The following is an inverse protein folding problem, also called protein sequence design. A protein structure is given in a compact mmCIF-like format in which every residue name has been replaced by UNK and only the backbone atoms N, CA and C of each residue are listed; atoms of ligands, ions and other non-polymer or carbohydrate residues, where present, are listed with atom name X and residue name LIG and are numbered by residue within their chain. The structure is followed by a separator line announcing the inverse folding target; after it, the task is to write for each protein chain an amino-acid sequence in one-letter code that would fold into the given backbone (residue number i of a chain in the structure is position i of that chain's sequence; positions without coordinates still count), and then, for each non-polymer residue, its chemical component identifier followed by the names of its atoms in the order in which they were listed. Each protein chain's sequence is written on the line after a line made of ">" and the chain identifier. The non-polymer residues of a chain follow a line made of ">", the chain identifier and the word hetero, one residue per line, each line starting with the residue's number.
data_IF_538461807663
#
_entry.id   IF_538461807663
#
_cell.length_a   1.000
_cell.length_b   1.000
_cell.length_c   1.000
_cell.angle_alpha   90.00
_cell.angle_beta   90.00
_cell.angle_gamma   90.00
#
_symmetry.space_group_name_H-M   'P 1'
#
loop_
_entity.id
_entity.type
_entity.pdbx_description
1 polymer ?
#
# COMPACT_ATOMS: atom_id res chain seq x y z
N UNK A 1 1.95 -15.00 19.61
CA UNK A 1 1.85 -13.34 20.12
C UNK A 1 -0.21 -13.82 19.89
N UNK A 2 -1.27 -13.10 20.21
CA UNK A 2 -2.54 -12.87 20.10
C UNK A 2 -2.43 -11.39 19.10
N UNK A 3 -3.80 -11.98 18.41
CA UNK A 3 -4.25 -10.36 17.23
C UNK A 3 -5.72 -10.73 17.40
N UNK A 4 -6.60 -9.61 17.27
CA UNK A 4 -8.08 -9.80 17.30
C UNK A 4 -8.64 -11.40 18.12
N UNK A 5 -8.02 -11.67 18.67
CA UNK A 5 -7.92 -12.91 19.59
C UNK A 5 -8.30 -14.27 19.17
N UNK A 6 -7.11 -14.30 18.28
CA UNK A 6 -6.69 -15.31 17.46
C UNK A 6 -4.89 -15.88 17.66
N UNK A 7 -4.41 -16.87 18.00
CA UNK A 7 -3.27 -16.89 18.37
C UNK A 7 -2.33 -17.10 16.87
N UNK A 8 -1.49 -15.74 16.35
CA UNK A 8 -0.40 -15.38 15.11
C UNK A 8 0.77 -16.57 15.33
N UNK A 9 1.44 -16.94 16.17
CA UNK A 9 2.54 -17.07 16.38
C UNK A 9 3.59 -16.26 17.09
N UNK A 10 4.53 -16.24 17.12
CA UNK A 10 5.94 -15.77 17.50
C UNK A 10 6.55 -14.47 16.81
N UNK A 11 6.21 -15.13 15.36
CA UNK A 11 7.45 -14.72 14.17
C UNK A 11 7.41 -12.70 14.62
N UNK A 12 6.30 -12.30 14.53
CA UNK A 12 6.26 -11.00 14.98
C UNK A 12 6.64 -10.22 15.99
N UNK A 13 6.77 -10.98 16.87
CA UNK A 13 7.01 -10.17 18.15
C UNK A 13 7.82 -9.50 18.28
N UNK A 14 9.37 -9.64 17.73
CA UNK A 14 10.21 -8.69 17.71
C UNK A 14 10.12 -7.60 16.89
N UNK A 15 9.50 -7.49 15.67
CA UNK A 15 9.00 -6.48 15.12
C UNK A 15 7.63 -5.83 16.28
N UNK A 16 6.90 -6.27 17.00
CA UNK A 16 5.61 -5.46 17.22
C UNK A 16 6.99 -4.75 18.83
N UNK A 17 7.19 -5.56 19.28
CA UNK A 17 8.09 -4.90 20.69
C UNK A 17 9.00 -3.90 20.51
N UNK A 18 9.23 -4.16 19.51
CA UNK A 18 10.22 -2.87 18.86
C UNK A 18 9.27 -1.60 18.49
N UNK A 19 8.30 -1.64 17.93
CA UNK A 19 7.60 -0.53 17.50
C UNK A 19 6.43 -0.37 18.73
N UNK A 20 6.60 -0.73 19.46
CA UNK A 20 5.99 0.05 21.02
C UNK A 20 6.86 0.56 21.77
N UNK A 21 8.28 -0.28 21.39
CA UNK A 21 8.94 0.56 22.59
C UNK A 21 9.43 2.26 21.96
N UNK A 22 9.23 2.52 20.23
CA UNK A 22 9.40 2.98 19.81
C UNK A 22 8.15 4.15 20.13
N UNK A 23 7.28 3.71 19.53
CA UNK A 23 6.18 4.80 19.81
C UNK A 23 5.72 5.83 21.43
N UNK A 24 6.74 4.57 22.53
CA UNK A 24 6.66 5.12 23.30
C UNK A 24 8.08 6.56 23.51
N UNK A 25 8.64 5.60 23.18
CA UNK A 25 10.43 6.46 23.36
C UNK A 25 9.67 7.86 22.09
N UNK A 26 9.19 7.98 21.53
CA UNK A 26 9.29 9.16 19.98
C UNK A 26 8.19 9.80 20.08
N UNK A 27 7.20 9.42 20.51
CA UNK A 27 6.09 10.03 20.58
C UNK A 27 5.08 10.01 22.00
N UNK A 28 5.77 9.58 22.75
CA UNK A 28 4.59 9.13 24.01
C UNK A 28 2.91 8.30 23.62
N UNK A 29 3.42 7.68 22.51
CA UNK A 29 1.95 6.77 22.23
C UNK A 29 1.78 5.37 22.67
N UNK A 30 0.87 4.99 22.92
CA UNK A 30 0.30 3.96 23.04
C UNK A 30 -0.01 2.87 21.42
N UNK A 31 -0.28 1.59 22.00
CA UNK A 31 -0.58 0.89 20.24
C UNK A 31 -1.66 -0.23 21.02
N UNK A 32 -2.81 -0.02 19.88
CA UNK A 32 -4.27 -0.61 20.25
C UNK A 32 -4.12 -1.61 18.95
N UNK A 33 -4.95 -3.03 19.03
CA UNK A 33 -4.85 -4.08 18.31
C UNK A 33 -6.31 -4.49 17.94
N UNK A 34 -7.29 -3.84 17.07
CA UNK A 34 -8.52 -4.06 16.78
C UNK A 34 -9.40 -4.73 15.78
N UNK A 35 -10.31 -5.62 15.89
CA UNK A 35 -10.98 -6.09 14.58
C UNK A 35 -11.78 -4.95 14.03
N UNK A 36 -11.85 -5.35 13.03
CA UNK A 36 -12.98 -4.34 11.81
C UNK A 36 -13.31 -5.01 10.75
N UNK A 37 -14.71 -4.60 10.34
CA UNK A 37 -15.11 -5.06 8.83
C UNK A 37 -14.96 -4.29 7.94
N UNK A 38 -14.64 -3.92 6.54
CA UNK A 38 -14.37 -3.17 5.46
C UNK A 38 -13.49 -3.74 4.46
N UNK A 39 -12.83 -2.77 3.54
CA UNK A 39 -12.17 -3.38 2.18
C UNK A 39 -11.31 -3.68 2.38
N UNK A 40 -10.27 -3.29 2.87
CA UNK A 40 -8.62 -3.39 3.13
C UNK A 40 -8.81 -4.29 4.43
N UNK A 41 -7.22 -5.11 4.38
CA UNK A 41 -6.90 -6.36 5.13
C UNK A 41 -6.94 -5.26 6.73
N UNK A 42 -5.96 -4.09 6.79
CA UNK A 42 -5.83 -3.75 7.89
C UNK A 42 -5.70 -2.38 7.66
N UNK A 43 -5.64 -1.58 8.38
CA UNK A 43 -5.91 0.20 8.82
C UNK A 43 -4.54 0.20 10.08
N UNK A 44 -4.54 1.76 9.81
CA UNK A 44 -3.64 2.38 11.01
C UNK A 44 -3.95 3.33 11.06
N UNK A 45 -4.57 3.96 12.23
CA UNK A 45 -5.31 5.43 12.88
C UNK A 45 -3.84 5.65 13.56
N UNK A 46 -3.64 6.99 13.57
CA UNK A 46 -3.13 7.66 14.56
C UNK A 46 -3.99 8.51 15.75
N UNK A 47 -4.47 8.27 16.87
CA UNK A 47 -5.60 8.96 17.16
C UNK A 47 -4.78 9.93 17.77
N UNK A 48 -6.06 11.51 17.87
CA UNK A 48 -5.61 12.15 19.03
C UNK A 48 -5.43 12.38 20.37
N UNK A 49 -5.64 11.09 20.69
CA UNK A 49 -5.33 10.71 22.30
C UNK A 49 -3.79 10.05 22.75
N UNK A 50 -3.12 10.17 21.84
CA UNK A 50 -1.95 9.18 21.70
C UNK A 50 -1.80 7.67 21.96
N UNK A 51 -2.70 7.35 21.34
CA UNK A 51 -2.91 5.70 20.66
C UNK A 51 -2.88 5.74 19.75
N UNK A 52 -2.00 4.32 18.90
CA UNK A 52 -2.12 3.78 17.19
C UNK A 52 -3.15 2.59 17.44
N UNK A 53 -3.77 2.96 16.53
CA UNK A 53 -4.76 1.73 16.44
C UNK A 53 -4.69 1.19 15.00
N UNK A 54 -4.10 -0.23 14.81
CA UNK A 54 -4.27 -1.12 14.79
C UNK A 54 -5.22 -2.15 13.96
N UNK A 55 -6.17 -1.42 12.96
CA UNK A 55 -7.58 -2.22 12.43
C UNK A 55 -7.13 -3.34 11.52
N UNK A 56 -7.08 -4.80 12.35
CA UNK A 56 -7.56 -6.22 11.30
C UNK A 56 -8.60 -6.27 11.01
N UNK A 57 -8.64 -6.97 9.83
CA UNK A 57 -9.71 -7.93 8.88
C UNK A 57 -10.62 -8.43 10.22
N UNK A 58 -11.58 -8.81 10.13
CA UNK A 58 -12.02 -10.21 11.17
C UNK A 58 -12.01 -11.16 9.82
N UNK A 59 -12.44 -11.05 9.30
CA UNK A 59 -12.28 -12.00 7.80
C UNK A 59 -10.91 -13.03 7.23
N UNK A 60 -9.53 -12.35 8.06
CA UNK A 60 -8.55 -12.94 7.73
C UNK A 60 -8.17 -13.99 8.57
N UNK A 61 -7.78 -15.35 8.08
CA UNK A 61 -7.64 -16.18 8.48
C UNK A 61 -5.98 -16.10 9.42
N UNK A 62 -6.31 -17.07 10.73
CA UNK A 62 -5.10 -17.06 11.29
C UNK A 62 -3.76 -17.32 11.08
N UNK A 63 -3.67 -18.04 9.88
CA UNK A 63 -2.40 -18.45 9.14
C UNK A 63 -1.90 -17.00 8.62
N UNK A 64 -2.63 -16.63 8.29
CA UNK A 64 -2.37 -15.15 7.41
C UNK A 64 -2.28 -13.88 8.32
N UNK A 65 -2.40 -13.75 9.47
CA UNK A 65 -3.17 -12.29 10.49
C UNK A 65 -1.61 -11.90 10.31
N UNK A 66 -0.52 -12.42 10.84
CA UNK A 66 0.69 -12.38 11.33
C UNK A 66 1.58 -11.55 10.47
N UNK A 67 0.87 -11.94 8.95
CA UNK A 67 1.53 -10.97 7.58
C UNK A 67 0.85 -9.41 7.58
N UNK A 68 -0.78 -9.51 7.76
CA UNK A 68 -1.08 -8.55 7.65
C UNK A 68 -0.96 -7.39 9.00
N UNK A 69 -0.48 -8.19 10.17
CA UNK A 69 -0.28 -7.10 11.25
C UNK A 69 1.13 -6.79 10.77
N UNK A 70 1.71 -7.16 10.52
CA UNK A 70 3.08 -7.01 9.92
C UNK A 70 3.46 -5.66 8.97
N UNK A 71 2.20 -5.96 7.94
CA UNK A 71 2.25 -4.53 7.01
C UNK A 71 1.82 -3.44 7.84
N UNK A 72 0.82 -3.31 8.66
CA UNK A 72 0.30 -2.81 9.04
C UNK A 72 1.66 -1.87 10.38
N UNK A 73 1.97 -2.83 11.08
CA UNK A 73 3.38 -2.18 11.70
C UNK A 73 4.08 -1.75 10.99
N UNK A 74 4.71 -1.82 9.65
CA UNK A 74 5.85 -1.14 8.68
C UNK A 74 5.14 -0.17 8.30
N UNK A 75 3.67 0.50 8.39
CA UNK A 75 3.47 1.45 8.17
C UNK A 75 3.15 2.38 9.27
N UNK A 76 3.19 1.52 10.70
CA UNK A 76 3.91 2.29 11.77
C UNK A 76 5.49 2.77 12.07
N UNK A 77 6.16 2.02 11.72
CA UNK A 77 7.89 2.11 11.49
C UNK A 77 7.94 3.18 10.32
N UNK A 78 7.73 3.09 8.88
CA UNK A 78 7.26 4.06 8.01
C UNK A 78 7.14 5.57 8.83
N UNK A 79 6.46 5.50 9.30
CA UNK A 79 5.62 6.96 10.03
C UNK A 79 6.71 7.74 10.84
N UNK A 80 7.11 6.53 11.90
CA UNK A 80 8.34 7.31 12.54
C UNK A 80 9.33 7.58 12.05
N UNK A 81 9.91 7.32 11.19
CA UNK A 81 11.35 6.95 9.85
C UNK A 81 10.88 7.98 9.14
N UNK A 82 9.87 8.32 9.27
CA UNK A 82 9.59 9.77 8.24
C UNK A 82 9.89 9.67 7.20
N UNK A 83 9.50 8.61 6.55
CA UNK A 83 8.98 8.49 5.28
C UNK A 83 7.75 9.09 4.90
N UNK A 84 7.91 9.29 3.36
CA UNK A 84 7.01 10.35 2.83
C UNK A 84 5.59 10.00 3.42
N UNK A 85 4.56 11.00 2.63
CA UNK A 85 3.13 10.67 2.60
C UNK A 85 2.49 11.30 0.88
N UNK A 86 1.79 10.99 0.92
CA UNK A 86 0.36 11.25 0.16
C UNK A 86 -0.75 12.37 0.27
N UNK A 87 -0.68 13.28 0.25
CA UNK A 87 -1.22 14.56 1.24
C UNK A 87 -2.60 14.96 0.20
N UNK A 88 -3.62 15.29 0.67
CA UNK A 88 -4.68 15.79 -0.11
C UNK A 88 -4.16 17.06 -1.06
N UNK A 89 -4.39 17.12 -2.18
CA UNK A 89 -4.14 18.16 -2.99
C UNK A 89 -5.51 19.63 -3.32
N UNK A 90 -5.42 20.24 -3.97
CA UNK A 90 -6.27 20.99 -4.47
C UNK A 90 -7.27 20.47 -4.84
N UNK A 91 -7.55 19.56 -5.86
CA UNK A 91 -8.73 19.12 -6.21
C UNK A 91 -9.28 18.09 -5.28
N UNK A 92 -10.18 18.21 -4.94
CA UNK A 92 -11.35 16.85 -4.25
C UNK A 92 -12.21 16.78 -5.02
N UNK A 93 -12.55 15.43 -4.78
CA UNK A 93 -13.71 14.50 -5.66
C UNK A 93 -14.02 12.80 -5.37
N UNK A 94 -14.98 12.39 -5.76
CA UNK A 94 -15.59 11.10 -5.09
C UNK A 94 -14.12 10.42 -5.86
N UNK A 95 -13.63 9.50 -4.88
CA UNK A 95 -12.59 8.80 -5.24
C UNK A 95 -11.21 9.43 -5.50
N UNK A 96 -11.02 10.75 -4.96
CA UNK A 96 -9.65 11.23 -4.79
C UNK A 96 -9.11 10.51 -3.62
N UNK A 97 -9.52 10.13 -2.44
CA UNK A 97 -8.77 9.36 -1.31
C UNK A 97 -8.47 7.87 -1.82
N UNK A 98 -9.03 7.49 -2.16
CA UNK A 98 -8.65 5.68 -3.27
C UNK A 98 -7.55 5.71 -3.84
N UNK A 99 -7.41 6.91 -5.05
CA UNK A 99 -6.06 7.67 -5.80
C UNK A 99 -5.07 7.77 -4.85
N UNK A 100 -5.11 8.59 -4.01
CA UNK A 100 -4.21 9.15 -2.95
C UNK A 100 -3.61 7.46 -2.25
N UNK A 101 -4.51 6.76 -1.88
CA UNK A 101 -4.00 5.70 -1.40
C UNK A 101 -3.67 4.77 -1.89
N UNK A 102 -3.90 4.62 -3.40
CA UNK A 102 -3.39 3.36 -4.29
C UNK A 102 -1.95 4.43 -4.75
N UNK A 103 -1.76 5.73 -4.74
CA UNK A 103 -0.39 5.95 -4.97
C UNK A 103 0.41 5.49 -3.71
N UNK A 104 0.37 6.24 -2.83
CA UNK A 104 0.91 5.98 -1.48
C UNK A 104 1.55 4.44 -1.44
N UNK A 105 0.28 3.71 -1.59
CA UNK A 105 0.59 1.79 -0.92
C UNK A 105 1.59 1.43 -2.66
N UNK A 106 1.39 2.18 -3.66
CA UNK A 106 1.95 1.39 -4.78
C UNK A 106 3.61 1.98 -4.51
N UNK A 107 4.07 2.41 -3.68
CA UNK A 107 5.92 2.44 -3.08
C UNK A 107 5.87 2.18 -1.90
N UNK A 108 4.85 2.48 -0.61
CA UNK A 108 5.13 1.94 0.45
C UNK A 108 4.98 0.50 0.58
N UNK A 109 4.10 -0.16 -0.01
CA UNK A 109 3.41 -1.56 0.97
C UNK A 109 4.79 -2.07 0.23
N UNK A 110 5.44 -2.40 -1.00
CA UNK A 110 6.95 -2.96 -1.78
C UNK A 110 7.98 -2.74 -0.53
N UNK A 111 8.29 -1.56 -0.10
CA UNK A 111 9.29 -1.68 1.18
C UNK A 111 9.19 -2.18 2.12
N UNK A 112 7.32 -2.49 2.82
CA UNK A 112 7.15 -3.18 3.84
C UNK A 112 7.48 -4.15 3.82
N UNK A 113 6.91 -5.12 2.85
CA UNK A 113 7.30 -5.95 2.08
C UNK A 113 8.81 -6.93 1.95
N UNK A 114 9.18 -5.76 1.34
CA UNK A 114 10.92 -5.93 1.71
C UNK A 114 11.32 -5.79 3.18
N UNK A 115 10.62 -5.45 3.90
CA UNK A 115 11.82 -5.41 5.51
C UNK A 115 10.73 -6.75 6.26
N UNK A 116 9.66 -7.30 5.69
CA UNK A 116 8.99 -8.60 6.49
C UNK A 116 9.45 -9.94 5.97
N UNK A 117 10.11 -9.83 5.03
CA UNK A 117 10.23 -10.80 4.35
C UNK A 117 11.35 -11.88 4.87
N UNK A 118 12.37 -11.05 5.86
CA UNK A 118 13.01 -12.34 6.77
C UNK A 118 12.20 -12.58 7.37
N UNK A 119 11.59 -12.18 7.63
CA UNK A 119 9.99 -12.86 8.78
C UNK A 119 9.62 -14.41 8.45
N UNK A 120 9.76 -14.60 6.99
CA UNK A 120 8.82 -16.26 6.55
C UNK A 120 7.05 -16.07 6.57
N UNK A 121 6.62 -15.15 6.61
CA UNK A 121 5.48 -15.07 7.45
C UNK A 121 4.24 -15.68 5.76
N UNK A 122 3.10 -15.74 6.31
CA UNK A 122 2.63 -16.70 5.10
C UNK A 122 1.48 -15.33 4.16
N UNK A 123 2.07 -15.34 2.98
CA UNK A 123 1.58 -14.58 2.65
C UNK A 123 0.41 -15.15 1.06
N UNK A 124 0.50 -16.74 1.29
CA UNK A 124 -0.52 -17.35 0.30
C UNK A 124 -1.42 -16.53 -0.20
N UNK A 125 -2.42 -16.93 1.04
CA UNK A 125 -3.91 -16.27 1.29
C UNK A 125 -4.09 -15.16 0.77
N UNK A 126 -3.50 -13.69 0.90
CA UNK A 126 -2.94 -12.37 0.80
C UNK A 126 -2.78 -12.28 -0.95
N UNK A 127 -1.63 -12.97 -1.56
CA UNK A 127 -1.51 -13.34 -2.76
C UNK A 127 -3.05 -13.39 -3.45
N UNK A 128 -3.78 -15.00 -3.25
CA UNK A 128 -4.91 -15.02 -4.14
C UNK A 128 -5.87 -14.19 -3.47
N UNK A 129 -6.24 -13.54 -2.67
CA UNK A 129 -7.09 -12.41 -2.31
C UNK A 129 -6.78 -11.20 -3.40
N UNK A 130 -5.77 -11.06 -3.57
CA UNK A 130 -5.09 -9.75 -4.38
C UNK A 130 -5.49 -10.30 -5.95
N UNK A 131 -5.11 -11.37 -6.27
CA UNK A 131 -5.24 -12.09 -7.47
C UNK A 131 -6.72 -12.16 -7.81
N UNK A 132 -7.08 -12.46 -6.98
CA UNK A 132 -9.17 -12.88 -7.59
C UNK A 132 -9.54 -10.85 -7.44
N UNK A 133 -9.02 -10.55 -6.28
CA UNK A 133 -9.57 -8.97 -6.68
C UNK A 133 -9.76 -8.48 -7.90
N UNK A 134 -8.12 -8.50 -8.34
CA UNK A 134 -7.34 -8.00 -9.73
C UNK A 134 -8.36 -8.84 -10.62
N UNK A 135 -8.91 -9.60 -11.10
CA UNK A 135 -9.90 -10.13 -11.91
C UNK A 135 -11.03 -9.96 -11.85
N UNK A 136 -11.46 -9.74 -10.54
CA UNK A 136 -13.15 -8.82 -10.27
C UNK A 136 -13.18 -7.45 -10.67
N UNK A 137 -11.84 -7.09 -10.42
CA UNK A 137 -11.91 -5.38 -10.88
C UNK A 137 -11.76 -5.45 -12.41
N UNK A 138 -10.97 -6.38 -12.95
CA UNK A 138 -10.72 -6.76 -14.65
C UNK A 138 -12.39 -7.05 -15.33
N UNK A 139 -12.95 -7.91 -14.67
CA UNK A 139 -14.38 -8.23 -15.18
C UNK A 139 -15.35 -7.31 -14.95
N UNK A 140 -15.03 -6.06 -14.17
CA UNK A 140 -16.09 -4.84 -14.29
C UNK A 140 -15.37 -3.72 -14.56
N UNK A 141 -14.10 -3.89 -15.14
CA UNK A 141 -13.92 -2.53 -15.75
C UNK A 141 -14.54 -2.30 -17.52
N UNK A 142 -14.88 -1.00 -17.53
CA UNK A 142 -15.60 -0.45 -18.54
C UNK A 142 -14.34 0.31 -19.47
N UNK A 143 -15.02 0.43 -20.99
CA UNK A 143 -14.13 1.30 -21.66
C UNK A 143 -13.23 2.33 -21.54
N UNK A 144 -14.39 3.71 -20.25
CA UNK A 144 -13.88 4.52 -19.91
C UNK A 144 -12.66 4.78 -19.18
N UNK A 145 -12.08 3.27 -18.66
CA UNK A 145 -10.71 3.15 -18.03
C UNK A 145 -9.54 3.57 -18.86
N UNK A 146 -9.61 3.51 -20.40
CA UNK A 146 -9.00 3.74 -21.52
C UNK A 146 -8.97 5.51 -22.04
N UNK A 147 -9.72 5.95 -21.13
CA UNK A 147 -9.36 7.74 -21.46
C UNK A 147 -8.07 8.07 -19.93
N UNK A 148 -6.67 8.65 -20.25
CA UNK A 148 -5.67 8.70 -19.65
C UNK A 148 -6.63 10.07 -18.94
N UNK A 149 -7.53 10.48 -19.09
CA UNK A 149 -8.10 11.92 -18.73
C UNK A 149 -8.70 11.16 -17.56
N UNK A 150 -9.25 10.23 -17.45
CA UNK A 150 -9.75 9.57 -16.11
C UNK A 150 -8.91 9.03 -15.08
N UNK A 151 -10.26 9.60 -13.84
CA UNK A 151 -9.60 8.63 -12.62
C UNK A 151 -9.39 7.17 -12.40
N UNK A 152 -10.23 6.17 -13.26
CA UNK A 152 -10.08 4.93 -12.94
C UNK A 152 -9.36 4.46 -13.91
N UNK A 153 -8.31 5.41 -14.93
CA UNK A 153 -6.83 4.94 -16.13
C UNK A 153 -5.82 4.98 -14.92
N UNK A 154 -6.48 5.93 -13.90
CA UNK A 154 -4.88 6.39 -12.78
C UNK A 154 -4.75 5.58 -12.01
N UNK A 155 -6.21 4.94 -11.25
CA UNK A 155 -6.20 3.95 -10.57
C UNK A 155 -5.70 2.55 -11.21
N UNK A 156 -5.99 2.50 -12.44
CA UNK A 156 -5.93 1.05 -12.76
C UNK A 156 -4.44 1.05 -13.40
N UNK A 157 -3.85 1.96 -13.74
CA UNK A 157 -2.50 2.05 -13.93
C UNK A 157 -1.13 1.90 -13.20
N UNK A 158 -2.02 2.32 -11.86
CA UNK A 158 -1.49 1.92 -10.29
C UNK A 158 -1.33 0.68 -9.94
N UNK A 159 -2.86 -0.30 -10.14
CA UNK A 159 -3.15 -1.10 -10.01
C UNK A 159 -2.16 -2.44 -10.71
N UNK A 160 -2.03 -2.07 -12.07
CA UNK A 160 -1.17 -2.89 -12.88
C UNK A 160 0.06 -2.39 -12.48
N UNK A 161 1.17 -1.46 -11.97
CA UNK A 161 2.29 -1.21 -11.68
C UNK A 161 2.59 -2.17 -10.72
N UNK A 162 1.61 -2.03 -9.63
CA UNK A 162 1.96 -3.05 -8.46
C UNK A 162 1.69 -4.55 -8.77
N UNK A 163 1.26 -5.21 -9.25
CA UNK A 163 1.22 -6.57 -9.67
C UNK A 163 2.58 -6.66 -10.76
N UNK A 164 3.01 -5.82 -11.77
CA UNK A 164 4.38 -5.98 -11.93
C UNK A 164 5.43 -5.84 -11.48
N UNK A 165 5.45 -5.32 -9.93
CA UNK A 165 6.39 -5.28 -9.29
C UNK A 165 6.21 -6.40 -8.56
N UNK A 166 5.18 -6.92 -7.25
CA UNK A 166 5.28 -7.58 -6.33
C UNK A 166 4.62 -9.20 -6.73
N UNK A 167 3.77 -9.13 -7.63
CA UNK A 167 3.10 -10.51 -7.82
C UNK A 167 3.48 -11.25 -8.26
N UNK A 168 3.65 -12.84 -7.98
CA UNK A 168 4.62 -13.85 -8.04
C UNK A 168 4.03 -14.11 -9.96
N UNK A 169 5.59 -14.32 -10.38
CA UNK A 169 5.67 -14.30 -11.46
C UNK A 169 4.62 -15.21 -12.65
N UNK A 170 4.54 -16.31 -12.11
CA UNK A 170 3.53 -17.48 -12.54
C UNK A 170 1.87 -17.11 -12.06
N UNK A 171 1.52 -16.52 -11.44
CA UNK A 171 0.57 -15.71 -11.51
C UNK A 171 -0.13 -14.55 -12.08
N UNK A 172 0.93 -13.80 -12.41
CA UNK A 172 1.44 -12.66 -12.96
C UNK A 172 1.15 -12.60 -14.77
N UNK A 173 1.96 -13.73 -15.45
CA UNK A 173 1.56 -13.82 -16.47
C UNK A 173 0.15 -13.57 -17.05
N UNK A 174 -0.32 -14.83 -16.47
CA UNK A 174 -1.86 -14.73 -17.11
C UNK A 174 -2.34 -13.74 -17.28
N UNK A 175 -2.92 -12.75 -15.64
CA UNK A 175 -3.52 -11.55 -15.60
C UNK A 175 -3.28 -10.70 -16.40
N UNK A 176 -1.82 -10.28 -16.85
CA UNK A 176 -1.51 -9.27 -17.37
C UNK A 176 -1.59 -9.23 -19.17
N UNK A 177 -1.46 -10.53 -19.54
CA UNK A 177 -2.08 -10.51 -20.90
C UNK A 177 -3.50 -10.04 -20.83
N UNK A 178 -4.59 -10.47 -19.68
CA UNK A 178 -5.78 -10.11 -19.86
C UNK A 178 -6.08 -8.77 -19.22
N UNK A 179 -5.22 -8.17 -18.83
CA UNK A 179 -5.53 -6.88 -18.76
C UNK A 179 -5.26 -5.63 -19.84
N UNK A 180 -3.84 -6.57 -20.46
CA UNK A 180 -3.27 -5.49 -21.82
C UNK A 180 -4.01 -5.54 -22.71
N UNK A 181 -4.97 -7.25 -22.73
CA UNK A 181 -6.07 -7.20 -24.02
C UNK A 181 -7.19 -6.44 -23.82
N UNK A 182 -7.47 -6.34 -21.80
CA UNK A 182 -8.91 -5.17 -22.27
C UNK A 182 -8.50 -4.00 -22.10
N UNK A 183 -8.20 -3.79 -21.68
CA UNK A 183 -7.31 -2.23 -21.24
C UNK A 183 -5.73 -2.16 -21.46
N UNK A 184 -5.44 -1.56 -22.49
CA UNK A 184 -4.45 -1.41 -23.28
C UNK A 184 -3.78 -0.37 -22.80
N UNK A 185 -4.20 0.77 -22.87
CA UNK A 185 -3.78 2.30 -22.41
C UNK A 185 -3.41 2.19 -20.69
N UNK A 186 -4.31 1.69 -20.57
CA UNK A 186 -4.10 1.14 -19.04
C UNK A 186 -2.84 0.34 -18.73
N UNK A 187 -2.29 -0.78 -19.21
CA UNK A 187 -1.75 -0.98 -19.26
C UNK A 187 -0.17 -1.13 -19.57
N UNK A 188 -0.32 0.08 -20.39
CA UNK A 188 1.41 0.78 -20.81
C UNK A 188 1.43 2.07 -20.32
N UNK A 189 0.78 2.35 -19.50
CA UNK A 189 0.85 3.76 -18.76
C UNK A 189 1.49 2.82 -17.26
N UNK A 190 1.00 1.85 -16.93
CA UNK A 190 0.90 0.81 -15.56
C UNK A 190 2.71 0.48 -15.63
N UNK A 191 2.89 -0.32 -16.82
CA UNK A 191 4.18 -0.35 -17.38
C UNK A 191 5.52 0.50 -17.39
N UNK A 192 4.91 2.09 -17.94
CA UNK A 192 5.64 3.22 -17.66
C UNK A 192 5.92 3.06 -15.84
N UNK A 193 4.87 3.27 -15.21
CA UNK A 193 5.13 3.94 -13.58
C UNK A 193 6.08 2.70 -13.14
N UNK A 194 6.18 0.71 -13.35
CA UNK A 194 6.71 0.42 -12.42
C UNK A 194 8.10 0.20 -13.32
N UNK A 195 8.36 0.78 -14.39
CA UNK A 195 9.15 0.83 -14.69
C UNK A 195 10.29 2.41 -14.07
N UNK A 196 9.58 3.59 -13.85
CA UNK A 196 10.01 4.37 -12.96
C UNK A 196 9.98 4.04 -11.88
N UNK A 197 9.52 3.50 -11.05
CA UNK A 197 9.71 2.93 -9.48
C UNK A 197 10.85 1.59 -9.64
N UNK A 198 11.30 1.05 -10.54
CA UNK A 198 12.42 0.11 -10.60
C UNK A 198 13.50 1.20 -10.74
N UNK A 199 13.75 2.20 -11.52
CA UNK A 199 14.81 3.15 -11.95
C UNK A 199 14.96 3.82 -10.45
N UNK A 200 13.85 4.51 -9.63
CA UNK A 200 14.06 5.41 -8.45
C UNK A 200 14.41 4.51 -7.08
N UNK A 201 13.31 3.36 -6.93
CA UNK A 201 13.28 2.73 -5.90
C UNK A 201 12.31 2.44 -4.95
N UNK A 202 12.24 2.24 -3.53
CA UNK A 202 11.93 2.12 -2.52
C UNK A 202 12.62 1.92 -1.08
N UNK A 203 13.79 1.84 -0.83
CA UNK A 203 14.41 0.89 -0.03
C UNK A 203 14.72 2.55 0.70
N UNK A 204 14.39 3.51 0.72
CA UNK A 204 15.26 4.62 1.44
C UNK A 204 14.11 5.65 1.30
N UNK A 205 13.51 7.20 2.10
CA UNK A 205 12.96 7.82 2.41
C UNK A 205 12.97 8.72 0.74
N UNK A 206 14.02 9.15 0.62
CA UNK A 206 14.06 9.88 -0.57
C UNK A 206 13.99 8.59 -1.94
N UNK A 207 14.10 7.10 -2.19
CA UNK A 207 14.14 6.69 -3.20
C UNK A 207 12.48 6.92 -2.99
N UNK A 208 11.42 7.05 -1.94
CA UNK A 208 9.92 6.86 -2.11
C UNK A 208 9.72 8.32 -2.31
N UNK A 209 10.30 8.85 -1.89
CA UNK A 209 9.84 10.68 -2.32
C UNK A 209 10.12 10.65 -4.18
N UNK A 210 10.92 10.25 -4.35
CA UNK A 210 11.21 10.33 -5.65
C UNK A 210 10.28 9.29 -6.86
N UNK A 211 10.09 8.16 -6.55
CA UNK A 211 9.03 7.43 -6.89
C UNK A 211 7.53 8.02 -6.89
N UNK A 212 7.34 8.81 -5.69
CA UNK A 212 5.95 8.96 -5.77
C UNK A 212 5.85 10.27 -6.54
N UNK A 213 7.01 11.17 -6.62
CA UNK A 213 6.40 12.58 -7.07
C UNK A 213 6.64 11.86 -9.21
N UNK A 214 7.44 11.06 -9.02
CA UNK A 214 7.67 10.58 -10.51
C UNK A 214 6.00 9.79 -11.13
N UNK A 215 5.71 8.95 -10.29
CA UNK A 215 4.57 8.44 -10.79
C UNK A 215 3.30 9.07 -10.28
N UNK A 216 3.25 9.93 -9.39
CA UNK A 216 2.15 11.13 -9.82
C UNK A 216 2.11 12.03 -10.84
N UNK A 217 3.36 12.75 -11.10
CA UNK A 217 3.61 13.56 -12.02
C UNK A 217 3.17 12.93 -13.75
N UNK A 218 3.58 11.54 -13.83
CA UNK A 218 3.23 10.68 -14.75
C UNK A 218 1.84 10.69 -15.58
N UNK A 219 0.89 10.37 -13.80
CA UNK A 219 -0.35 10.20 -13.91
C UNK A 219 -1.13 11.25 -13.71
N UNK A 220 -0.79 12.79 -13.84
CA UNK A 220 -1.30 14.08 -14.16
C UNK A 220 -2.12 14.18 -12.25
N UNK A 221 -1.45 13.57 -11.99
CA UNK A 221 -2.36 13.57 -9.89
C UNK A 221 -1.50 14.92 -9.39
N UNK A 222 -0.98 15.92 -9.95
CA UNK A 222 -0.55 16.82 -8.85
C UNK A 222 -1.68 17.76 -8.51
N UNK A 223 -2.75 18.06 -8.55
CA UNK A 223 -4.08 18.65 -7.88
C UNK A 223 -4.64 18.10 -7.01
N UNK A 224 -4.49 16.26 -7.61
CA UNK A 224 -5.10 15.44 -6.31
C UNK A 224 -4.29 14.83 -5.39
N UNK A 225 -3.04 15.15 -5.21
CA UNK A 225 -2.01 14.72 -4.55
C UNK A 225 -0.82 15.19 -4.18
N UNK A 226 -0.91 15.66 -3.02
CA UNK A 226 0.89 16.20 -3.02
C UNK A 226 1.62 15.26 -1.87
N UNK A 227 3.21 15.05 -2.36
CA UNK A 227 3.77 14.40 -1.60
C UNK A 227 4.65 15.39 -0.64
N UNK A 228 4.58 14.97 0.62
CA UNK A 228 4.68 15.46 2.04
C UNK A 228 6.39 14.73 2.36
N UNK A 229 7.66 15.28 2.60
CA UNK A 229 8.19 14.84 3.12
C UNK A 229 8.49 15.49 4.39
N UNK A 230 7.99 14.57 5.28
CA UNK A 230 7.84 14.21 6.67
C UNK A 230 9.22 14.19 7.80
N UNK A 231 10.81 14.97 7.04
CA UNK A 231 11.78 14.96 7.84
C UNK A 231 11.93 16.60 7.49
N UNK A 232 11.65 17.45 6.91
CA UNK A 232 11.58 18.60 7.04
C UNK A 232 10.31 19.60 6.49
N UNK A 233 9.43 19.00 5.90
CA UNK A 233 7.88 19.37 6.44
C UNK A 233 7.42 19.70 4.88
N UNK A 234 8.68 19.90 3.68
CA UNK A 234 8.36 19.80 2.05
C UNK A 234 7.25 19.38 1.69
N UNK A 235 6.32 20.06 0.70
CA UNK A 235 5.03 19.77 0.41
C UNK A 235 5.77 19.79 -1.61
N UNK A 236 5.83 18.92 -2.21
CA UNK A 236 6.16 18.94 -3.75
C UNK A 236 4.60 18.52 -4.27
#
# INVERSE_FOLDING_TARGET
>A
MKAIGKEIGDAITPLYDEIVARLKAEADCGISIEPFQGGALSDVEWDDTGVVIISLHTGIPTHALAHALGVALQHVRQTLDRYPDVIPGETDFEGGPTLRHALRELIMAPEAETQLAPLGLDMQWEIKQRHQGLKDILRGATKDWEDPAAPDHAFGAMLYARFALDHPEELWTGLKKEFTKKLPAVAESGEGLAQLIRESGWATPDACIQSLVNCRDEMGMVEIALIQDRRDGTVQ
#
